data_IF_057020471862
#
_entry.id   IF_057020471862
#
_cell.length_a   1.000
_cell.length_b   1.000
_cell.length_c   1.000
_cell.angle_alpha   90.00
_cell.angle_beta   90.00
_cell.angle_gamma   90.00
#
_symmetry.space_group_name_H-M   'P 1'
#
loop_
_entity.id
_entity.type
_entity.pdbx_description
1 polymer ?
#
# COMPACT_ATOMS: atom_id res chain seq x y z
N UNK A 1 -19.42 35.09 -14.72
CA UNK A 1 -18.32 35.05 -13.86
C UNK A 1 -18.38 33.80 -12.97
N UNK A 2 -19.59 33.04 -13.20
CA UNK A 2 -19.68 31.84 -12.77
C UNK A 2 -18.48 30.40 -13.71
N UNK A 3 -18.85 30.64 -15.14
CA UNK A 3 -17.73 29.79 -16.01
C UNK A 3 -16.65 30.11 -15.94
N UNK A 4 -16.33 30.84 -15.91
CA UNK A 4 -15.14 31.79 -15.62
C UNK A 4 -14.38 30.79 -14.94
N UNK A 5 -14.80 30.77 -13.49
CA UNK A 5 -14.45 30.40 -12.61
C UNK A 5 -14.26 28.88 -12.08
N UNK A 6 -15.39 28.19 -12.96
CA UNK A 6 -14.99 26.58 -13.03
C UNK A 6 -13.92 26.07 -13.85
N UNK A 7 -14.35 26.89 -14.81
CA UNK A 7 -12.44 26.63 -15.68
C UNK A 7 -11.27 26.55 -15.26
N UNK A 8 -10.93 27.71 -14.36
CA UNK A 8 -10.18 27.98 -13.07
C UNK A 8 -9.66 26.82 -12.04
N UNK A 9 -10.55 26.11 -11.88
CA UNK A 9 -10.73 25.17 -11.00
C UNK A 9 -10.39 23.54 -11.37
N UNK A 10 -10.91 24.01 -12.89
CA UNK A 10 -11.00 22.04 -13.41
C UNK A 10 -9.09 22.56 -13.92
N UNK A 11 -8.76 23.90 -14.68
CA UNK A 11 -7.21 23.88 -14.73
C UNK A 11 -6.38 23.48 -13.90
N UNK A 12 -6.43 24.01 -12.82
CA UNK A 12 -5.70 23.58 -11.17
C UNK A 12 -5.58 22.25 -11.04
N UNK A 13 -6.92 21.51 -11.22
CA UNK A 13 -6.88 19.66 -11.21
C UNK A 13 -6.30 19.12 -12.82
N UNK A 14 -6.58 19.82 -13.52
CA UNK A 14 -5.34 19.00 -14.45
C UNK A 14 -3.98 19.34 -14.44
N UNK A 15 -3.39 20.03 -14.34
CA UNK A 15 -2.44 20.50 -14.01
C UNK A 15 -1.59 19.39 -13.07
N UNK A 16 -2.27 19.12 -11.69
CA UNK A 16 -1.90 17.85 -10.97
C UNK A 16 -2.00 16.69 -11.09
N UNK A 17 -3.02 16.50 -12.37
CA UNK A 17 -3.37 15.41 -12.75
C UNK A 17 -2.20 15.09 -13.83
N UNK A 18 -1.83 16.29 -14.66
CA UNK A 18 -0.79 15.62 -15.51
C UNK A 18 0.84 15.68 -15.17
N UNK A 19 0.86 16.45 -14.17
CA UNK A 19 2.07 15.93 -13.12
C UNK A 19 2.49 14.98 -12.61
N UNK A 20 1.25 14.17 -11.95
CA UNK A 20 1.21 12.89 -11.46
C UNK A 20 1.20 11.51 -12.64
N UNK A 21 0.48 11.67 -13.69
CA UNK A 21 -0.11 10.88 -14.61
C UNK A 21 1.55 10.62 -15.36
N UNK A 22 2.12 11.81 -15.88
CA UNK A 22 4.00 11.77 -16.44
C UNK A 22 4.49 11.52 -15.47
N UNK A 23 4.72 11.50 -14.19
CA UNK A 23 5.41 10.59 -12.92
C UNK A 23 5.41 9.03 -12.90
N UNK A 24 4.08 8.77 -13.10
CA UNK A 24 3.89 7.16 -12.88
C UNK A 24 3.92 6.75 -14.17
N UNK A 25 3.91 7.35 -16.05
CA UNK A 25 3.77 6.73 -16.74
C UNK A 25 5.72 6.65 -17.03
N UNK A 26 6.65 7.50 -16.22
CA UNK A 26 7.95 7.08 -16.82
C UNK A 26 8.16 5.61 -15.88
N UNK A 27 7.56 5.58 -14.56
CA UNK A 27 7.34 4.48 -13.99
C UNK A 27 7.08 3.18 -14.63
N UNK A 28 6.33 3.26 -15.04
CA UNK A 28 5.81 1.87 -15.77
C UNK A 28 6.37 1.55 -17.32
N UNK A 29 6.86 2.74 -17.92
CA UNK A 29 7.99 2.44 -18.85
C UNK A 29 8.98 1.93 -18.30
N UNK A 30 9.20 1.83 -17.62
CA UNK A 30 10.87 1.02 -16.57
C UNK A 30 11.84 1.82 -16.03
N UNK A 31 11.75 3.46 -16.35
CA UNK A 31 12.86 4.17 -15.91
C UNK A 31 13.43 3.23 -14.30
N UNK A 32 14.89 3.53 -14.36
CA UNK A 32 15.33 2.96 -12.87
C UNK A 32 14.69 4.04 -12.22
N UNK A 33 14.09 3.38 -10.99
CA UNK A 33 14.02 4.58 -10.15
C UNK A 33 14.81 4.39 -8.81
N UNK A 34 15.56 3.88 -8.56
CA UNK A 34 16.46 3.36 -7.39
C UNK A 34 16.86 5.19 -6.59
N UNK A 35 17.67 6.10 -8.00
CA UNK A 35 17.67 7.35 -7.77
C UNK A 35 16.62 8.33 -6.82
N UNK A 36 15.58 7.87 -7.08
CA UNK A 36 14.48 8.27 -7.01
C UNK A 36 13.65 7.99 -5.30
N UNK A 37 14.04 6.93 -5.36
CA UNK A 37 13.60 6.26 -4.18
C UNK A 37 14.53 6.65 -2.85
N UNK A 38 16.04 6.41 -3.04
CA UNK A 38 16.77 7.14 -2.61
C UNK A 38 16.57 8.88 -2.33
N UNK A 39 16.24 10.03 -2.97
CA UNK A 39 15.85 11.21 -2.91
C UNK A 39 14.73 11.47 -1.92
N UNK A 40 13.53 10.74 -2.15
CA UNK A 40 12.73 10.54 -0.82
C UNK A 40 13.03 9.97 0.03
N UNK A 41 14.07 9.28 0.34
CA UNK A 41 14.47 8.58 1.53
C UNK A 41 15.26 10.01 2.57
N UNK A 42 15.86 10.46 1.38
CA UNK A 42 16.77 11.48 2.10
C UNK A 42 16.04 12.58 2.30
N UNK A 43 14.43 13.38 1.60
CA UNK A 43 14.21 14.55 1.90
C UNK A 43 13.10 13.71 2.79
N UNK A 44 12.71 12.65 3.55
CA UNK A 44 11.89 11.93 4.57
C UNK A 44 12.75 12.08 5.64
N UNK A 45 14.16 11.84 5.48
CA UNK A 45 14.65 12.15 6.75
C UNK A 45 15.18 12.95 7.16
N UNK A 46 15.91 13.95 6.28
CA UNK A 46 15.45 15.60 6.68
C UNK A 46 14.33 16.54 6.94
N UNK A 47 13.38 15.91 6.61
CA UNK A 47 12.12 16.65 7.28
C UNK A 47 11.91 16.25 8.34
N UNK A 48 11.89 14.72 9.35
CA UNK A 48 11.64 14.45 10.35
C UNK A 48 12.89 14.93 11.43
N UNK A 49 14.11 15.30 10.61
CA UNK A 49 14.90 15.95 11.57
C UNK A 49 15.03 17.43 11.79
N UNK A 50 14.66 18.14 11.17
CA UNK A 50 13.97 19.32 11.04
C UNK A 50 12.84 19.31 11.46
N UNK A 51 11.85 18.61 11.60
CA UNK A 51 10.65 19.18 12.89
C UNK A 51 10.99 18.56 14.31
N UNK A 52 12.10 17.79 14.28
CA UNK A 52 12.50 17.58 15.75
C UNK A 52 13.14 18.86 15.99
N UNK A 53 14.42 19.46 15.59
CA UNK A 53 14.90 20.63 15.48
C UNK A 53 13.89 21.96 15.65
N UNK A 54 13.03 22.05 15.07
CA UNK A 54 11.79 22.92 14.95
C UNK A 54 12.28 24.64 14.78
N UNK A 55 12.33 25.88 15.60
CA UNK A 55 13.39 26.71 15.68
C UNK A 55 14.45 26.83 16.48
N UNK A 56 14.55 25.69 16.80
CA UNK A 56 16.00 25.19 18.40
C UNK A 56 17.17 25.19 17.32
N UNK A 57 18.30 25.43 17.52
CA UNK A 57 19.44 25.46 17.18
C UNK A 57 20.43 24.04 17.80
N UNK A 58 19.79 24.06 18.41
CA UNK A 58 20.21 22.38 19.48
C UNK A 58 19.33 21.41 19.77
N UNK A 59 19.65 20.45 19.70
CA UNK A 59 18.42 18.80 20.34
C UNK A 59 18.88 18.59 21.66
N UNK A 60 17.70 18.33 22.72
CA UNK A 60 18.27 17.78 23.46
C UNK A 60 17.93 16.67 23.80
N UNK A 61 18.90 15.65 24.68
CA UNK A 61 18.79 14.20 25.01
C UNK A 61 17.22 13.72 24.40
N UNK A 62 15.96 14.43 25.24
CA UNK A 62 14.53 13.85 25.08
C UNK A 62 14.06 14.05 23.79
N UNK A 63 14.52 15.30 23.19
CA UNK A 63 14.24 15.44 21.36
C UNK A 63 14.90 14.44 20.96
N UNK A 64 16.11 14.11 20.68
CA UNK A 64 16.96 13.11 19.78
C UNK A 64 16.11 11.93 19.96
N UNK A 65 15.93 11.04 21.63
CA UNK A 65 15.11 10.12 21.65
C UNK A 65 14.03 9.58 20.80
N UNK A 66 12.60 10.97 21.02
CA UNK A 66 12.06 10.90 20.43
C UNK A 66 12.31 10.69 18.52
N UNK A 67 13.27 11.66 18.08
CA UNK A 67 13.59 11.44 16.46
C UNK A 67 13.75 10.55 16.31
N UNK A 68 15.17 9.73 17.25
CA UNK A 68 15.53 8.17 16.89
C UNK A 68 14.50 8.01 16.69
N UNK A 69 12.97 7.39 17.80
CA UNK A 69 12.04 6.65 17.66
C UNK A 69 10.99 6.59 16.60
N UNK A 70 10.91 8.05 15.69
CA UNK A 70 10.26 7.96 14.75
C UNK A 70 11.06 7.27 13.43
N UNK A 71 12.44 7.00 13.52
CA UNK A 71 12.90 6.93 12.30
C UNK A 71 13.77 5.45 12.49
N UNK A 72 13.67 4.49 13.74
CA UNK A 72 13.96 3.32 13.93
C UNK A 72 13.28 2.55 13.53
N UNK A 73 13.42 1.74 13.03
CA UNK A 73 12.69 0.55 12.75
C UNK A 73 11.50 0.99 10.96
N UNK A 74 11.89 2.19 10.72
CA UNK A 74 11.18 2.66 9.60
C UNK A 74 12.11 2.78 8.62
N UNK A 75 13.69 3.24 8.73
CA UNK A 75 14.38 3.73 7.63
C UNK A 75 15.32 2.87 8.12
N UNK A 76 15.63 2.75 9.17
CA UNK A 76 17.00 1.75 9.51
C UNK A 76 16.68 0.98 10.55
N UNK A 77 17.58 -0.06 10.96
CA UNK A 77 17.21 -0.82 12.17
C UNK A 77 17.36 -0.36 13.21
N UNK A 78 17.03 -0.60 14.67
CA UNK A 78 17.17 -0.23 16.00
C UNK A 78 18.88 -0.38 16.06
N UNK A 79 18.68 0.82 16.56
CA UNK A 79 21.04 0.59 17.42
C UNK A 79 21.65 0.81 16.37
N UNK A 80 21.05 1.22 14.79
CA UNK A 80 21.98 1.24 13.95
C UNK A 80 22.24 2.44 13.77
N UNK A 81 22.16 4.01 14.33
CA UNK A 81 22.86 4.78 14.74
C UNK A 81 22.61 5.27 16.92
N UNK A 82 23.33 5.59 17.08
CA UNK A 82 23.67 6.05 17.89
C UNK A 82 24.60 7.09 18.62
N UNK A 83 24.09 7.88 19.27
CA UNK A 83 24.55 9.03 19.39
C UNK A 83 24.72 9.11 21.34
N UNK A 84 25.88 9.27 21.90
CA UNK A 84 25.85 9.32 23.42
C UNK A 84 25.14 10.63 23.44
N UNK A 85 24.59 10.68 24.57
CA UNK A 85 23.56 11.83 25.38
C UNK A 85 24.37 12.93 25.68
N UNK A 86 25.19 12.95 25.95
CA UNK A 86 26.33 14.08 26.72
C UNK A 86 26.88 15.01 25.10
N UNK A 87 26.68 14.44 23.79
CA UNK A 87 27.14 14.80 22.61
C UNK A 87 26.12 15.26 22.23
N UNK A 88 25.17 14.45 22.27
CA UNK A 88 23.67 15.65 21.32
C UNK A 88 23.66 17.00 21.27
N UNK A 89 23.86 17.82 22.30
CA UNK A 89 23.62 19.12 22.24
C UNK A 89 24.68 19.92 21.62
N UNK A 90 25.55 18.93 20.91
CA UNK A 90 26.81 19.48 20.32
C UNK A 90 26.46 18.95 18.94
N UNK A 91 25.84 18.44 18.58
CA UNK A 91 25.44 18.25 16.97
C UNK A 91 24.83 19.11 15.97
N UNK A 92 25.13 19.44 15.67
CA UNK A 92 24.19 20.45 14.42
C UNK A 92 22.54 19.61 13.71
N UNK A 93 21.91 19.84 13.00
CA UNK A 93 21.25 19.33 12.19
C UNK A 93 21.57 18.45 10.73
N UNK A 94 22.42 18.66 10.35
CA UNK A 94 23.70 18.49 9.45
C UNK A 94 24.08 17.42 10.08
N UNK A 95 24.72 16.91 10.95
CA UNK A 95 25.14 16.10 11.50
C UNK A 95 24.07 14.82 11.93
N UNK A 96 23.10 15.02 12.11
CA UNK A 96 21.92 14.18 12.02
C UNK A 96 21.63 13.27 11.09
N UNK A 97 21.35 14.30 10.01
CA UNK A 97 20.98 14.20 8.50
C UNK A 97 21.91 13.22 7.76
N UNK A 98 23.07 13.59 7.97
CA UNK A 98 24.32 12.41 7.25
C UNK A 98 24.14 11.75 8.41
N UNK A 99 24.39 11.05 9.45
CA UNK A 99 24.02 10.14 10.28
C UNK A 99 22.73 9.30 9.99
N UNK A 100 21.76 9.37 9.86
CA UNK A 100 20.74 9.01 9.55
C UNK A 100 20.77 8.51 8.11
N UNK A 101 21.05 9.44 6.95
CA UNK A 101 20.95 9.57 5.76
C UNK A 101 22.03 7.99 5.58
N UNK A 102 23.39 7.77 6.02
CA UNK A 102 24.11 6.92 5.82
C UNK A 102 23.41 5.69 6.24
N UNK A 103 22.88 5.54 7.56
CA UNK A 103 22.58 4.30 8.07
C UNK A 103 21.13 3.82 7.60
N UNK A 104 20.61 4.74 6.86
CA UNK A 104 19.14 4.37 5.95
C UNK A 104 19.60 3.89 4.62
N UNK A 105 21.24 4.20 3.77
CA UNK A 105 21.68 3.68 3.01
C UNK A 105 21.94 2.20 2.94
N UNK A 106 22.71 2.23 4.14
CA UNK A 106 23.44 0.74 4.44
C UNK A 106 21.96 -0.29 4.72
N UNK A 107 21.05 0.19 5.00
CA UNK A 107 20.04 -0.89 5.49
C UNK A 107 19.50 -1.13 4.19
N UNK A 108 19.17 0.25 2.94
CA UNK A 108 18.55 -0.43 1.35
C UNK A 108 19.60 -1.29 0.98
N UNK A 109 20.94 -1.06 0.69
CA UNK A 109 22.05 -2.07 0.03
C UNK A 109 21.94 -3.06 0.78
N UNK A 110 21.54 -3.26 1.81
CA UNK A 110 21.66 -4.97 2.76
C UNK A 110 20.51 -5.40 2.35
N UNK A 111 19.77 -4.64 2.20
CA UNK A 111 17.84 -5.53 1.63
C UNK A 111 18.33 -5.95 -0.02
N UNK A 112 18.77 -5.01 -0.34
CA UNK A 112 18.96 -5.23 -2.13
C UNK A 112 19.81 -6.04 -2.89
N UNK A 113 20.64 -6.45 -1.48
CA UNK A 113 21.94 -7.41 -1.42
C UNK A 113 21.20 -8.90 -1.19
N UNK A 114 20.30 -9.00 -0.21
CA UNK A 114 19.69 -10.00 0.44
C UNK A 114 18.58 -10.46 -0.58
N UNK A 115 18.01 -9.58 -1.63
CA UNK A 115 16.71 -9.88 -2.42
C UNK A 115 16.99 -10.11 -3.76
N UNK A 116 18.23 -9.02 -4.18
CA UNK A 116 18.64 -9.39 -5.50
C UNK A 116 18.38 -8.01 -6.03
N UNK A 117 19.29 -7.08 -7.29
CA UNK A 117 18.62 -5.98 -7.52
C UNK A 117 17.71 -5.70 -8.33
N UNK A 118 17.69 -6.96 -9.28
CA UNK A 118 16.10 -7.12 -10.17
C UNK A 118 14.67 -6.87 -9.36
N UNK A 119 14.88 -7.52 -8.44
CA UNK A 119 13.80 -8.12 -7.92
C UNK A 119 13.55 -6.82 -6.52
N UNK A 120 14.75 -6.03 -6.20
CA UNK A 120 14.67 -4.59 -5.34
C UNK A 120 13.87 -3.79 -6.41
N UNK A 121 14.14 -3.59 -7.83
CA UNK A 121 13.82 -2.43 -8.73
C UNK A 121 11.90 -2.92 -9.28
N UNK A 122 11.80 -4.12 -8.79
CA UNK A 122 10.42 -4.69 -9.37
C UNK A 122 9.34 -4.01 -7.95
N UNK A 123 10.17 -4.65 -7.26
CA UNK A 123 9.48 -3.77 -5.60
C UNK A 123 9.58 -2.40 -5.39
N UNK A 124 10.00 -1.68 -5.64
CA UNK A 124 10.22 -0.19 -6.01
C UNK A 124 8.55 0.06 -6.55
N UNK A 125 8.99 -0.19 -7.96
CA UNK A 125 8.05 0.16 -9.37
C UNK A 125 6.50 -0.27 -8.05
N UNK A 126 6.27 -1.18 -8.10
CA UNK A 126 5.16 -2.17 -7.35
C UNK A 126 4.68 -1.00 -6.18
N UNK A 127 5.50 -1.01 -5.45
CA UNK A 127 4.94 -0.06 -4.32
C UNK A 127 4.72 1.32 -4.71
N UNK A 128 5.55 2.34 -5.14
CA UNK A 128 5.44 3.25 -5.58
C UNK A 128 3.99 3.51 -6.46
N UNK A 129 3.99 2.75 -7.51
CA UNK A 129 2.94 3.21 -8.25
C UNK A 129 1.63 2.47 -7.27
N UNK A 130 1.27 1.89 -6.78
CA UNK A 130 0.21 1.96 -5.50
C UNK A 130 0.05 2.78 -4.35
N UNK A 131 1.35 3.59 -4.01
CA UNK A 131 0.88 4.37 -2.66
C UNK A 131 0.41 5.86 -3.96
N UNK A 132 1.10 5.97 -4.71
CA UNK A 132 0.82 7.44 -6.16
C UNK A 132 -0.83 6.88 -5.99
N UNK A 133 -1.02 5.51 -6.76
CA UNK A 133 -2.84 5.33 -7.13
C UNK A 133 -3.50 5.45 -5.60
N UNK A 134 -3.10 5.02 -4.01
CA UNK A 134 -4.21 5.33 -3.30
C UNK A 134 -4.29 6.99 -2.77
N UNK A 135 -3.09 7.74 -2.68
CA UNK A 135 -3.18 9.22 -2.45
C UNK A 135 -3.57 9.92 -3.53
N UNK A 136 -3.60 9.73 -4.72
CA UNK A 136 -4.02 10.38 -5.66
C UNK A 136 -5.53 10.38 -5.64
N UNK A 137 -6.38 9.32 -5.37
CA UNK A 137 -7.73 8.80 -5.28
C UNK A 137 -8.21 9.72 -4.16
N UNK A 138 -7.78 9.84 -3.21
CA UNK A 138 -8.26 10.31 -1.98
C UNK A 138 -8.08 11.77 -1.90
N UNK A 139 -6.95 12.20 -3.27
CA UNK A 139 -6.85 13.63 -2.70
C UNK A 139 -7.94 14.74 -4.47
N UNK A 140 -8.16 13.43 -4.62
CA UNK A 140 -9.55 14.03 -5.78
C UNK A 140 -10.43 14.11 -4.92
N UNK A 141 -10.88 12.96 -4.23
CA UNK A 141 -12.08 12.95 -3.40
C UNK A 141 -11.68 14.52 -2.12
N UNK A 142 -10.85 15.18 -1.92
CA UNK A 142 -10.66 15.90 -1.20
C UNK A 142 -10.42 17.08 -1.79
N UNK A 143 -10.10 17.45 -2.85
CA UNK A 143 -10.07 18.44 -3.67
C UNK A 143 -11.42 18.66 -4.22
N UNK A 144 -12.44 17.80 -4.90
CA UNK A 144 -14.22 17.89 -4.66
C UNK A 144 -14.46 18.64 -3.34
N UNK A 145 -13.94 18.27 -2.16
CA UNK A 145 -14.90 18.86 -0.48
C UNK A 145 -14.49 20.09 -0.60
N UNK A 146 -13.52 20.23 -1.10
CA UNK A 146 -12.36 21.89 -1.47
C UNK A 146 -13.28 22.97 -1.81
N UNK A 147 -13.75 22.36 -3.28
CA UNK A 147 -14.73 22.87 -4.60
C UNK A 147 -15.85 23.00 -3.57
N UNK A 148 -16.39 22.17 -2.89
CA UNK A 148 -17.62 22.72 -2.86
C UNK A 148 -17.85 23.70 -1.16
N UNK A 149 -16.63 23.43 -0.38
CA UNK A 149 -16.68 23.96 0.38
C UNK A 149 -16.49 25.95 0.69
N UNK A 150 -15.32 25.67 -0.55
CA UNK A 150 -15.38 27.05 -0.86
C UNK A 150 -16.51 27.94 -1.51
N UNK A 151 -17.45 27.59 -1.97
CA UNK A 151 -18.79 27.85 -2.81
C UNK A 151 -19.51 28.25 -1.89
N UNK A 152 -19.46 27.63 -0.25
CA UNK A 152 -20.30 28.14 0.53
C UNK A 152 -19.72 28.83 1.30
N UNK A 153 -18.23 29.03 1.46
CA UNK A 153 -17.77 30.22 2.22
C UNK A 153 -17.56 31.42 1.27
N UNK A 154 -17.85 31.55 -0.47
CA UNK A 154 -18.26 33.27 -0.92
C UNK A 154 -18.90 33.95 -0.29
N UNK A 155 -19.43 34.41 0.95
CA UNK A 155 -19.84 35.02 1.58
C UNK A 155 -18.74 36.11 1.94
N UNK A 156 -17.36 35.83 1.97
CA UNK A 156 -16.41 36.65 2.07
C UNK A 156 -15.57 38.08 1.22
N UNK A 157 -14.79 38.51 1.96
CA UNK A 157 -13.91 39.52 0.92
C UNK A 157 -13.07 39.10 0.20
N UNK A 158 -12.99 37.42 0.18
CA UNK A 158 -11.81 36.53 -0.64
C UNK A 158 -11.84 36.24 -2.00
N UNK A 159 -11.60 36.26 -2.66
CA UNK A 159 -11.99 36.09 -4.28
C UNK A 159 -12.12 34.47 -4.49
N UNK A 160 -12.72 33.81 -4.55
CA UNK A 160 -12.76 31.60 -4.17
C UNK A 160 -11.64 31.31 -4.49
N UNK A 161 -11.69 31.39 -6.21
CA UNK A 161 -10.44 31.04 -7.14
C UNK A 161 -9.42 31.03 -6.19
N UNK A 162 -8.64 31.93 -5.87
CA UNK A 162 -7.76 32.19 -4.86
C UNK A 162 -7.51 31.71 -3.85
N UNK A 163 -8.46 31.43 -3.05
CA UNK A 163 -8.66 30.51 -2.11
C UNK A 163 -8.26 29.54 -2.69
N UNK A 164 -8.89 28.91 -3.41
CA UNK A 164 -8.80 27.32 -3.88
C UNK A 164 -7.58 27.25 -5.00
N UNK A 165 -6.79 27.94 -5.41
CA UNK A 165 -5.52 27.97 -5.62
C UNK A 165 -4.94 27.36 -4.72
N UNK A 166 -4.52 28.55 -3.70
CA UNK A 166 -3.74 28.33 -2.72
C UNK A 166 -4.15 26.84 -1.90
N UNK A 167 -4.99 26.71 -1.41
CA UNK A 167 -5.27 25.49 -0.86
C UNK A 167 -5.33 23.81 -1.39
N UNK A 168 -5.39 24.28 -2.57
CA UNK A 168 -4.81 23.18 -3.94
C UNK A 168 -3.87 22.94 -3.66
N UNK A 169 -2.49 23.81 -4.05
CA UNK A 169 -1.37 23.36 -3.85
C UNK A 169 -1.04 22.81 -2.51
N UNK A 170 -1.25 23.71 -1.30
CA UNK A 170 -0.73 23.49 0.14
C UNK A 170 -1.08 22.11 0.41
N UNK A 171 -2.72 21.15 -0.47
CA UNK A 171 -2.79 20.15 0.22
C UNK A 171 -2.08 19.03 -1.42
N UNK A 172 -1.86 19.51 -2.30
CA UNK A 172 -0.55 18.80 -3.13
C UNK A 172 0.52 18.63 -2.91
N UNK A 173 1.21 19.64 -2.16
CA UNK A 173 2.50 19.73 -1.59
C UNK A 173 2.47 18.39 -0.26
N UNK A 174 1.23 18.34 0.38
CA UNK A 174 1.35 17.41 1.66
C UNK A 174 0.82 16.35 0.79
N UNK A 175 0.19 15.76 -0.12
CA UNK A 175 -0.29 14.64 -0.92
C UNK A 175 1.48 14.26 -1.47
N UNK A 176 1.81 14.96 -1.94
CA UNK A 176 3.51 14.43 -2.54
C UNK A 176 4.29 14.04 -1.67
N UNK A 177 4.45 14.90 -0.36
CA UNK A 177 5.33 14.67 0.85
C UNK A 177 4.94 12.97 1.25
N UNK A 178 3.31 12.86 1.78
CA UNK A 178 2.74 11.63 2.23
C UNK A 178 2.87 10.24 1.23
N UNK A 179 2.99 10.49 -0.34
CA UNK A 179 3.58 9.92 -1.10
C UNK A 179 5.11 9.38 -1.04
N UNK A 180 5.75 10.34 -0.83
CA UNK A 180 7.39 9.83 -0.16
C UNK A 180 8.03 9.46 0.95
N UNK A 181 7.08 9.53 1.93
CA UNK A 181 7.18 8.60 3.11
C UNK A 181 6.57 7.47 3.36
N UNK A 182 5.29 7.37 2.74
CA UNK A 182 4.35 6.45 2.71
C UNK A 182 5.22 5.46 1.77
N UNK A 183 5.91 5.57 0.56
CA UNK A 183 6.51 4.76 -0.09
C UNK A 183 7.81 4.01 0.33
N UNK A 184 8.56 4.95 0.65
CA UNK A 184 9.98 4.90 1.41
C UNK A 184 9.63 3.52 2.94
N UNK A 185 8.68 4.09 3.47
CA UNK A 185 7.89 3.38 4.66
C UNK A 185 7.60 1.62 3.98
N UNK A 186 6.80 1.52 3.41
CA UNK A 186 6.66 0.96 2.62
C UNK A 186 7.54 -0.40 2.43
N UNK A 187 8.78 0.35 1.39
CA UNK A 187 9.68 -0.26 0.90
C UNK A 187 10.43 -1.03 2.17
N UNK A 188 10.93 -0.09 3.30
CA UNK A 188 11.71 -0.55 4.63
C UNK A 188 10.51 -1.87 5.28
N UNK A 189 9.50 -1.73 5.28
CA UNK A 189 8.61 -3.01 6.03
C UNK A 189 8.38 -4.19 5.05
N UNK A 190 8.52 -4.25 4.07
CA UNK A 190 8.34 -5.57 2.85
C UNK A 190 9.71 -6.35 3.74
N UNK A 191 9.23 -7.24 3.61
CA UNK A 191 10.01 -8.77 3.95
C UNK A 191 9.86 -10.02 2.92
N UNK A 192 10.18 -10.13 2.33
CA UNK A 192 10.44 -11.32 0.63
C UNK A 192 10.46 -12.73 2.02
N UNK A 193 9.27 -12.95 2.23
CA UNK A 193 9.20 -14.45 2.30
C UNK A 193 9.81 -14.91 1.47
N UNK A 194 11.50 -15.80 2.03
CA UNK A 194 11.78 -16.96 1.87
C UNK A 194 10.76 -18.32 1.60
N UNK A 195 10.25 -18.02 0.13
CA UNK A 195 9.11 -19.30 -0.20
C UNK A 195 10.02 -20.66 0.70
N UNK A 196 9.71 -21.16 2.08
CA UNK A 196 9.88 -22.67 1.97
C UNK A 196 9.16 -23.13 0.85
N UNK A 197 9.75 -23.95 0.46
CA UNK A 197 8.89 -24.96 -0.28
C UNK A 197 7.48 -24.93 -0.09
N UNK A 198 6.65 -24.51 -0.35
CA UNK A 198 5.16 -25.08 -0.57
C UNK A 198 5.28 -26.34 -1.08
N UNK A 199 5.61 -27.09 -0.49
CA UNK A 199 5.56 -28.70 -0.64
C UNK A 199 4.13 -28.64 -0.77
N UNK A 200 3.64 -28.25 -1.96
CA UNK A 200 2.25 -29.01 -2.21
C UNK A 200 2.20 -30.57 -2.54
N UNK A 201 1.88 -30.82 -1.21
CA UNK A 201 1.75 -32.05 -0.76
C UNK A 201 0.57 -32.42 -2.51
N UNK A 202 0.92 -33.34 -3.22
CA UNK A 202 0.21 -33.21 -4.16
C UNK A 202 -0.97 -34.38 -3.36
N UNK A 203 -2.00 -34.12 -2.87
CA UNK A 203 -3.00 -34.71 -2.36
C UNK A 203 -3.60 -35.33 -4.02
N UNK A 204 -2.78 -36.13 -5.07
CA UNK A 204 -3.39 -36.83 -6.11
C UNK A 204 -3.06 -38.32 -5.39
N UNK A 205 -3.78 -38.69 -4.66
CA UNK A 205 -3.99 -40.37 -4.32
C UNK A 205 -3.74 -40.72 -5.31
N UNK A 206 -2.83 -41.69 -5.66
CA UNK A 206 -2.42 -42.09 -6.93
C UNK A 206 -3.71 -43.09 -7.36
N UNK A 207 -3.98 -42.87 -8.62
CA UNK A 207 -4.42 -43.50 -9.27
C UNK A 207 -4.03 -45.03 -9.56
N UNK A 208 -4.13 -46.29 -8.26
CA UNK A 208 -3.77 -47.13 -8.99
C UNK A 208 -3.96 -47.81 -10.08
N UNK A 209 -3.22 -47.60 -11.38
CA UNK A 209 -3.82 -48.96 -12.41
C UNK A 209 -3.69 -50.19 -12.09
N UNK A 210 -4.66 -51.13 -12.05
CA UNK A 210 -4.54 -52.26 -11.98
C UNK A 210 -4.46 -52.56 -13.21
N UNK A 211 -3.24 -53.29 -13.24
CA UNK A 211 -2.47 -54.27 -14.09
C UNK A 211 -3.01 -55.79 -13.62
N UNK A 212 -3.99 -56.48 -14.12
CA UNK A 212 -3.83 -57.59 -14.17
C UNK A 212 -3.21 -58.82 -12.77
N UNK A 213 -4.11 -59.08 -12.34
CA UNK A 213 -3.94 -60.41 -11.08
C UNK A 213 -5.27 -60.69 -10.26
N UNK A 214 -5.56 -61.74 -10.06
CA UNK A 214 -6.86 -62.44 -9.80
C UNK A 214 -6.89 -62.21 -8.26
N UNK A 215 -7.95 -62.57 -7.74
CA UNK A 215 -8.69 -62.22 -6.58
C UNK A 215 -9.48 -61.34 -5.92
N UNK A 216 -10.57 -61.60 -6.42
CA UNK A 216 -11.77 -61.26 -5.61
C UNK A 216 -12.07 -60.70 -4.04
N UNK A 217 -12.17 -59.78 -4.38
CA UNK A 217 -13.07 -58.73 -3.45
C UNK A 217 -13.90 -57.29 -4.12
N UNK A 218 -14.86 -57.55 -3.03
CA UNK A 218 -15.90 -56.68 -4.47
C UNK A 218 -16.04 -55.14 -3.48
N UNK A 219 -15.93 -54.49 -5.51
CA UNK A 219 -15.70 -53.19 -5.60
C UNK A 219 -17.21 -52.46 -4.74
N UNK A 220 -16.70 -51.91 -3.95
CA UNK A 220 -17.82 -50.68 -3.19
C UNK A 220 -17.85 -49.89 -4.75
N UNK A 221 -19.22 -49.62 -5.14
CA UNK A 221 -19.72 -48.59 -6.35
C UNK A 221 -19.50 -47.45 -5.46
N UNK A 222 -19.24 -45.98 -6.11
CA UNK A 222 -19.51 -44.48 -5.79
C UNK A 222 -21.11 -44.42 -5.86
N UNK A 223 -21.52 -44.16 -4.54
CA UNK A 223 -22.91 -43.93 -4.49
C UNK A 223 -23.27 -42.43 -5.59
N UNK A 224 -23.75 -42.78 -6.76
CA UNK A 224 -24.31 -41.79 -7.67
C UNK A 224 -25.28 -40.94 -6.40
N UNK A 225 -25.27 -39.70 -6.22
CA UNK A 225 -26.22 -38.84 -5.42
C UNK A 225 -27.20 -38.39 -6.71
N UNK A 226 -28.19 -38.64 -6.83
CA UNK A 226 -29.54 -38.34 -7.81
C UNK A 226 -29.76 -37.17 -7.49
N UNK A 227 -29.18 -36.38 -8.12
CA UNK A 227 -29.76 -34.75 -7.81
C UNK A 227 -31.70 -34.81 -8.59
N UNK A 228 -32.66 -34.39 -6.98
CA UNK A 228 -33.56 -34.47 -7.52
C UNK A 228 -34.15 -33.15 -8.19
N UNK A 229 -34.88 -33.32 -9.43
CA UNK A 229 -35.29 -31.72 -9.98
C UNK A 229 -36.81 -31.12 -9.30
N UNK A 230 -36.58 -29.68 -8.97
CA UNK A 230 -37.92 -29.36 -8.49
C UNK A 230 -39.09 -30.09 -8.84
N UNK A 231 -39.49 -30.88 -10.23
CA UNK A 231 -40.73 -30.84 -11.12
C UNK A 231 -40.83 -32.66 -10.62
N UNK A 232 -39.38 -33.88 -10.14
CA UNK A 232 -39.66 -35.08 -9.98
C UNK A 232 -40.54 -35.30 -9.60
N UNK A 233 -40.79 -36.47 -9.40
CA UNK A 233 -41.46 -37.38 -8.15
C UNK A 233 -41.00 -37.28 -6.91
N UNK A 234 -41.09 -37.38 -5.74
CA UNK A 234 -40.81 -37.28 -4.53
C UNK A 234 -40.23 -38.76 -4.05
N UNK A 235 -39.26 -39.09 -3.91
CA UNK A 235 -38.54 -40.78 -3.24
C UNK A 235 -39.49 -40.85 -2.14
N UNK A 236 -40.07 -40.23 -1.65
CA UNK A 236 -41.22 -41.01 -0.24
C UNK A 236 -41.92 -42.11 -0.56
N UNK A 237 -42.65 -42.27 -2.13
CA UNK A 237 -43.64 -42.34 -2.68
C UNK A 237 -44.83 -41.83 -2.50
N UNK A 238 -45.11 -40.63 -1.92
CA UNK A 238 -46.34 -40.19 -1.89
C UNK A 238 -46.93 -39.16 -3.11
N UNK A 239 -46.05 -39.71 -4.07
CA UNK A 239 -46.78 -39.28 -5.62
C UNK A 239 -46.72 -37.72 -5.84
N UNK A 240 -46.52 -37.41 -5.34
CA UNK A 240 -46.26 -36.12 -4.85
C UNK A 240 -45.19 -35.09 -5.85
N UNK A 241 -45.00 -34.16 -6.54
CA UNK A 241 -43.50 -33.10 -6.85
C UNK A 241 -42.78 -33.32 -5.64
N UNK A 242 -41.73 -33.43 -5.91
CA UNK A 242 -40.84 -32.88 -4.92
C UNK A 242 -40.75 -31.29 -4.16
N UNK A 243 -41.17 -30.53 -5.02
CA UNK A 243 -41.52 -29.01 -4.51
C UNK A 243 -42.56 -29.21 -3.99
N UNK A 244 -43.59 -30.16 -3.90
CA UNK A 244 -45.01 -30.13 -3.15
C UNK A 244 -45.13 -31.07 -1.64
N UNK A 245 -44.04 -31.81 -2.02
CA UNK A 245 -44.36 -32.74 -0.76
C UNK A 245 -42.81 -32.00 0.29
N UNK A 246 -43.99 -32.53 1.83
CA UNK A 246 -43.48 -31.95 3.10
C UNK A 246 -42.76 -33.09 3.80
N UNK A 247 -42.87 -34.38 3.34
CA UNK A 247 -42.07 -35.51 3.78
C UNK A 247 -40.74 -35.20 4.86
N UNK A 248 -41.04 -35.85 6.28
CA UNK A 248 -39.90 -35.20 6.93
C UNK A 248 -38.62 -36.15 7.09
N UNK A 249 -38.30 -36.88 5.77
CA UNK A 249 -36.82 -38.03 5.86
C UNK A 249 -36.13 -36.81 4.90
N UNK A 250 -37.11 -36.15 3.84
CA UNK A 250 -36.17 -35.44 2.42
C UNK A 250 -36.15 -34.25 2.13
N UNK A 251 -37.22 -33.61 3.29
CA UNK A 251 -37.38 -32.23 3.21
C UNK A 251 -37.09 -31.44 4.93
N UNK A 252 -35.66 -31.92 5.19
CA UNK A 252 -34.76 -31.65 6.01
C UNK A 252 -34.77 -29.92 6.08
N UNK A 253 -34.91 -28.68 6.33
CA UNK A 253 -34.39 -27.53 6.68
C UNK A 253 -33.17 -27.21 6.76
#
# INVERSE_FOLDING_TARGET
>A
QSRKSVLEYDDVMNKQRELIYSQRRQVLDGMDIKETVLNMMHTSIGNHVSLAFGEQQHLDAAGYREMLRGLEGMYFAKGAVSVPEAEVPGKSQEDFDQAFIAAAEDFYENKEAEITSPIMRELERVVMLRVVDEYWMDHIDAMDDLKQGIRLQSYGNNNPVDVYKRESLEMFEEMIAAIQDETVRRLYSVRLRKDEEVKRERVAKGMVENVGGDGTKPKKQPLKVVKIGRNDPCPCGSGLKWKKCTCPEYHQN
#
